data_IF_699389580761
#
_entry.id   IF_699389580761
#
_cell.length_a   1.000
_cell.length_b   1.000
_cell.length_c   1.000
_cell.angle_alpha   90.00
_cell.angle_beta   90.00
_cell.angle_gamma   90.00
#
_symmetry.space_group_name_H-M   'P 1'
#
loop_
_entity.id
_entity.type
_entity.pdbx_description
1 polymer ?
#
# COMPACT_ATOMS: atom_id res chain seq x y z
N UNK A 1 -51.73 -48.76 -13.92
CA UNK A 1 -51.18 -49.28 -12.82
C UNK A 1 -49.71 -48.47 -12.57
N UNK A 2 -49.85 -47.82 -11.45
CA UNK A 2 -48.58 -47.13 -10.62
C UNK A 2 -46.71 -47.18 -11.22
N UNK A 3 -46.85 -45.44 -11.28
CA UNK A 3 -45.85 -44.65 -11.01
C UNK A 3 -43.85 -45.82 -10.84
N UNK A 4 -43.26 -44.76 -11.08
CA UNK A 4 -42.00 -44.22 -10.21
C UNK A 4 -40.80 -44.10 -10.85
N UNK A 5 -40.54 -42.55 -11.41
CA UNK A 5 -40.11 -41.21 -10.95
C UNK A 5 -38.25 -41.24 -10.80
N UNK A 6 -37.60 -40.77 -11.74
CA UNK A 6 -36.45 -40.31 -11.36
C UNK A 6 -35.53 -39.20 -12.10
N UNK A 7 -36.83 -38.07 -12.65
CA UNK A 7 -35.89 -37.20 -13.11
C UNK A 7 -36.16 -35.80 -11.57
N UNK A 8 -34.80 -35.91 -11.26
CA UNK A 8 -34.28 -34.97 -10.13
C UNK A 8 -33.13 -34.52 -9.80
N UNK A 9 -32.18 -34.70 -10.56
CA UNK A 9 -30.74 -34.34 -9.47
C UNK A 9 -29.46 -33.01 -10.38
N UNK A 10 -30.15 -32.77 -11.38
CA UNK A 10 -29.09 -31.99 -11.74
C UNK A 10 -29.43 -30.57 -12.01
N UNK A 11 -30.83 -30.18 -11.02
CA UNK A 11 -30.98 -28.73 -10.62
C UNK A 11 -30.61 -28.17 -9.41
N UNK A 12 -30.39 -28.37 -8.36
CA UNK A 12 -30.05 -28.22 -7.26
C UNK A 12 -28.63 -27.33 -7.00
N UNK A 13 -27.74 -27.64 -8.11
CA UNK A 13 -25.98 -27.11 -7.62
C UNK A 13 -25.83 -25.82 -8.29
N UNK A 14 -26.65 -25.41 -8.85
CA UNK A 14 -26.31 -24.06 -10.04
C UNK A 14 -27.26 -22.94 -8.96
N UNK A 15 -28.11 -23.19 -8.42
CA UNK A 15 -28.82 -22.01 -7.20
C UNK A 15 -28.02 -21.61 -5.88
N UNK A 16 -26.93 -22.42 -5.07
CA UNK A 16 -26.09 -22.35 -4.04
C UNK A 16 -25.05 -21.12 -4.47
N UNK A 17 -24.35 -21.08 -5.60
CA UNK A 17 -23.22 -19.89 -5.86
C UNK A 17 -23.70 -18.25 -6.10
N UNK A 18 -25.12 -17.83 -5.71
CA UNK A 18 -25.47 -16.66 -6.22
C UNK A 18 -25.84 -15.76 -5.35
N UNK A 19 -25.57 -16.35 -3.81
CA UNK A 19 -25.89 -16.01 -2.50
C UNK A 19 -24.71 -15.56 -1.68
N UNK A 20 -23.99 -14.50 -1.95
CA UNK A 20 -23.44 -13.88 -1.33
C UNK A 20 -22.62 -12.81 -1.54
N UNK A 21 -22.40 -12.11 -1.64
CA UNK A 21 -21.67 -10.93 -1.98
C UNK A 21 -22.28 -9.40 -1.34
N UNK A 22 -22.29 -8.73 -0.20
CA UNK A 22 -22.67 -7.70 -0.24
C UNK A 22 -22.38 -6.75 -1.13
N UNK A 23 -22.84 -5.89 -1.78
CA UNK A 23 -21.86 -4.49 -2.28
C UNK A 23 -20.88 -4.14 -1.53
N UNK A 24 -19.84 -3.85 -1.66
CA UNK A 24 -18.47 -2.92 -0.45
C UNK A 24 -19.10 -1.39 -0.78
N UNK A 25 -19.11 -0.94 0.57
CA UNK A 25 -19.49 0.33 0.83
C UNK A 25 -18.21 0.87 0.29
N UNK A 26 -18.67 2.08 -0.65
CA UNK A 26 -17.92 2.66 -1.29
C UNK A 26 -17.43 3.69 0.02
N UNK A 27 -16.07 3.51 0.38
CA UNK A 27 -15.71 4.67 1.80
C UNK A 27 -15.23 5.44 1.05
N UNK A 28 -15.76 6.40 1.29
CA UNK A 28 -14.74 7.73 0.82
C UNK A 28 -14.29 7.98 2.34
N UNK A 29 -12.67 8.29 2.15
CA UNK A 29 -11.72 8.40 3.27
C UNK A 29 -12.14 9.54 4.49
N UNK A 30 -13.06 9.61 4.06
CA UNK A 30 -14.16 10.91 5.16
C UNK A 30 -15.03 11.14 5.86
N UNK A 31 -15.48 9.66 6.69
CA UNK A 31 -16.75 10.15 7.50
C UNK A 31 -16.53 9.66 9.03
N UNK A 32 -16.61 10.61 10.01
CA UNK A 32 -17.22 10.86 11.40
C UNK A 32 -16.98 9.79 12.40
N UNK A 33 -15.70 10.07 13.27
CA UNK A 33 -15.73 9.29 14.82
C UNK A 33 -17.23 9.67 14.94
N UNK A 34 -18.41 8.61 15.21
CA UNK A 34 -19.07 8.85 16.40
C UNK A 34 -18.94 8.02 17.83
N UNK A 35 -18.20 8.61 18.98
CA UNK A 35 -18.37 7.76 20.21
C UNK A 35 -19.34 6.77 20.47
N UNK A 36 -19.22 5.49 20.30
CA UNK A 36 -19.99 4.37 20.62
C UNK A 36 -20.37 4.96 22.60
N UNK A 37 -21.05 5.19 22.86
CA UNK A 37 -21.48 5.61 24.37
C UNK A 37 -23.02 4.50 24.48
N UNK A 38 -22.84 3.00 25.06
CA UNK A 38 -23.98 2.41 25.85
C UNK A 38 -22.60 1.25 26.20
N UNK A 39 -23.11 0.66 28.03
CA UNK A 39 -23.69 -0.37 28.49
C UNK A 39 -21.70 -0.65 29.09
N UNK A 40 -21.86 -0.30 30.40
CA UNK A 40 -21.99 -0.51 31.42
C UNK A 40 -23.14 -0.15 32.46
N UNK A 41 -23.93 -1.24 32.85
CA UNK A 41 -24.67 -1.01 33.91
C UNK A 41 -23.88 -1.83 34.68
N UNK A 42 -23.32 -2.36 35.45
CA UNK A 42 -23.76 -2.69 37.12
C UNK A 42 -23.04 -2.14 37.82
N UNK A 43 -23.28 -1.00 38.65
CA UNK A 43 -22.50 -0.61 40.18
C UNK A 43 -24.14 -0.35 40.33
N UNK A 44 -23.94 -0.69 42.05
CA UNK A 44 -25.60 -0.39 42.92
C UNK A 44 -25.87 0.75 43.10
N UNK A 45 -27.16 1.13 43.19
CA UNK A 45 -27.38 2.48 43.73
C UNK A 45 -26.70 3.27 44.84
N UNK A 46 -26.47 3.50 44.49
CA UNK A 46 -25.80 4.88 45.18
C UNK A 46 -26.50 6.34 45.20
N UNK A 47 -27.35 6.65 46.22
CA UNK A 47 -27.86 7.79 46.19
C UNK A 47 -26.93 8.88 46.05
N UNK A 48 -27.94 9.74 44.94
CA UNK A 48 -27.07 10.87 44.88
C UNK A 48 -26.45 11.86 45.71
N UNK A 49 -26.97 11.85 46.89
CA UNK A 49 -26.27 12.64 47.71
C UNK A 49 -24.75 12.18 47.90
N UNK A 50 -24.38 10.99 47.94
CA UNK A 50 -22.90 10.05 47.80
C UNK A 50 -21.22 10.66 46.70
N UNK A 51 -22.60 10.92 45.61
CA UNK A 51 -21.47 11.37 44.71
C UNK A 51 -21.40 13.04 44.33
N UNK A 52 -21.65 13.92 44.86
CA UNK A 52 -21.22 15.13 45.59
C UNK A 52 -20.60 14.95 46.49
N UNK A 53 -20.60 14.68 47.68
CA UNK A 53 -19.37 14.21 48.86
C UNK A 53 -17.86 13.80 47.59
N UNK A 54 -17.78 12.87 46.77
CA UNK A 54 -16.52 12.26 46.41
C UNK A 54 -16.06 13.14 45.11
N UNK A 55 -17.42 14.01 44.58
CA UNK A 55 -16.53 15.60 43.59
C UNK A 55 -16.04 16.33 44.25
N UNK A 56 -16.72 16.53 45.77
CA UNK A 56 -15.47 17.71 46.64
C UNK A 56 -14.44 16.96 47.29
N UNK A 57 -14.37 16.21 47.65
CA UNK A 57 -12.94 15.21 48.00
C UNK A 57 -11.88 15.32 46.59
N UNK A 58 -12.35 15.29 45.53
CA UNK A 58 -11.77 14.78 44.57
C UNK A 58 -10.75 16.76 43.77
N UNK A 59 -12.04 17.71 44.21
CA UNK A 59 -11.70 18.99 43.96
C UNK A 59 -10.49 19.54 45.09
N UNK A 60 -10.85 18.91 46.20
CA UNK A 60 -9.64 19.36 47.54
C UNK A 60 -8.34 18.56 47.49
N UNK A 61 -7.88 17.75 46.70
CA UNK A 61 -7.14 16.96 46.43
C UNK A 61 -6.11 17.45 45.12
N UNK A 62 -6.55 17.71 44.92
CA UNK A 62 -5.74 19.01 43.32
C UNK A 62 -5.66 20.20 43.69
N UNK A 63 -6.42 20.38 44.37
CA UNK A 63 -6.12 22.34 44.71
C UNK A 63 -4.50 21.90 45.76
N UNK A 64 -4.38 20.84 46.42
CA UNK A 64 -2.97 20.88 47.16
C UNK A 64 -1.74 20.21 47.10
N UNK A 65 -1.84 20.01 45.33
CA UNK A 65 -0.87 19.19 44.39
C UNK A 65 -0.01 19.73 43.86
N UNK A 66 -0.21 21.61 43.87
CA UNK A 66 0.47 22.55 43.20
C UNK A 66 1.88 22.96 44.19
N UNK A 67 2.76 22.42 43.35
CA UNK A 67 4.80 22.51 43.94
C UNK A 67 4.49 24.66 43.92
N UNK A 68 4.74 25.04 45.15
CA UNK A 68 5.06 26.10 45.09
C UNK A 68 6.62 26.46 44.05
N UNK A 69 6.53 27.10 43.48
CA UNK A 69 7.89 28.11 43.35
C UNK A 69 8.96 27.01 42.25
N UNK A 70 9.40 27.19 41.15
CA UNK A 70 10.56 27.82 41.03
C UNK A 70 10.62 28.79 39.79
N UNK A 71 10.35 30.09 39.75
CA UNK A 71 10.87 31.33 38.85
C UNK A 71 12.48 31.04 38.41
N UNK A 72 12.73 30.63 37.41
CA UNK A 72 14.16 30.70 36.86
C UNK A 72 14.36 30.75 35.16
N UNK A 73 14.52 30.96 34.22
CA UNK A 73 14.82 32.49 33.80
C UNK A 73 14.76 32.65 32.12
N UNK A 74 14.87 33.82 31.89
CA UNK A 74 14.42 34.42 31.05
C UNK A 74 15.73 33.43 30.13
N UNK A 75 15.44 33.56 28.79
CA UNK A 75 16.58 33.45 27.12
C UNK A 75 16.48 35.09 27.11
N UNK A 76 18.12 35.39 27.05
CA UNK A 76 18.32 35.96 26.11
C UNK A 76 20.48 36.13 25.92
N UNK A 77 20.93 35.44 25.00
CA UNK A 77 22.04 35.93 24.41
C UNK A 77 23.24 36.84 24.82
N UNK A 78 24.21 36.06 24.40
CA UNK A 78 25.52 36.52 23.77
C UNK A 78 26.41 35.68 23.12
N UNK A 79 25.89 35.94 21.47
CA UNK A 79 27.41 36.06 21.06
C UNK A 79 28.25 36.93 21.04
N UNK A 80 29.50 36.34 21.34
CA UNK A 80 30.84 37.25 21.05
C UNK A 80 31.77 36.00 21.33
N UNK A 81 32.36 35.91 20.02
CA UNK A 81 33.46 35.77 20.25
C UNK A 81 34.02 34.64 18.39
N UNK A 82 33.80 36.08 17.59
CA UNK A 82 34.35 35.69 16.56
C UNK A 82 35.84 35.63 16.96
N UNK A 83 36.40 34.33 16.87
CA UNK A 83 38.72 34.37 16.87
C UNK A 83 38.38 33.55 16.00
N UNK A 84 38.96 33.91 14.71
CA UNK A 84 39.73 33.70 13.51
C UNK A 84 40.98 33.12 14.46
N UNK A 85 41.26 31.66 13.88
CA UNK A 85 42.73 31.33 13.65
C UNK A 85 42.69 30.82 12.28
N UNK A 86 43.38 31.74 11.56
CA UNK A 86 44.11 30.57 10.34
C UNK A 86 45.57 29.91 10.64
N UNK A 87 45.49 28.70 10.15
CA UNK A 87 46.64 27.96 9.78
C UNK A 87 46.03 26.10 10.31
N UNK A 88 46.13 25.64 9.88
CA UNK A 88 46.39 24.45 8.22
C UNK A 88 45.59 23.97 7.60
N UNK A 89 46.31 23.71 6.29
CA UNK A 89 45.14 22.70 5.37
C UNK A 89 44.61 21.60 6.38
N UNK A 90 43.11 22.02 5.73
CA UNK A 90 41.99 20.53 5.29
C UNK A 90 41.37 21.59 4.05
N UNK A 91 41.71 20.65 2.94
CA UNK A 91 40.31 21.23 1.74
C UNK A 91 39.31 19.81 2.46
N UNK A 92 38.39 20.50 3.21
CA UNK A 92 37.36 20.04 3.10
C UNK A 92 36.97 19.89 1.58
N UNK A 93 37.46 18.80 1.01
CA UNK A 93 36.93 18.23 -0.35
C UNK A 93 34.90 17.49 0.31
N UNK A 94 34.10 18.12 0.01
CA UNK A 94 33.30 17.66 -0.24
C UNK A 94 33.29 16.21 -1.18
N UNK A 95 33.60 15.25 -0.12
CA UNK A 95 33.51 14.10 -0.46
C UNK A 95 31.88 14.07 -0.76
N UNK A 96 31.97 14.02 -2.25
CA UNK A 96 30.54 13.69 -2.67
C UNK A 96 30.09 12.53 -2.11
N UNK A 97 28.42 12.51 -1.40
CA UNK A 97 28.71 11.25 -0.41
C UNK A 97 28.47 10.39 -2.08
N UNK A 98 29.35 8.86 -1.60
CA UNK A 98 29.30 8.20 -2.69
C UNK A 98 28.17 7.48 -2.31
N UNK A 99 26.89 7.89 -3.44
CA UNK A 99 25.44 6.62 -3.04
C UNK A 99 26.02 5.60 -1.91
N UNK A 100 25.54 5.38 -0.77
CA UNK A 100 25.97 4.27 0.20
C UNK A 100 25.77 2.99 -0.74
N UNK A 101 26.34 2.09 -1.18
CA UNK A 101 26.33 0.91 -2.22
C UNK A 101 25.24 0.25 -2.22
N UNK A 102 24.15 0.80 -2.66
CA UNK A 102 22.82 -0.53 -2.92
C UNK A 102 23.11 -1.81 -2.61
N UNK A 103 22.55 -1.94 -1.51
CA UNK A 103 23.10 -3.92 -1.52
C UNK A 103 21.50 -4.27 -2.63
N UNK A 104 22.31 -4.47 -3.91
CA UNK A 104 20.96 -4.97 -4.72
C UNK A 104 20.86 -6.84 -4.31
N UNK A 105 19.82 -7.32 -4.11
CA UNK A 105 19.83 -8.72 -3.86
C UNK A 105 18.87 -9.59 -4.83
N UNK A 106 19.04 -10.35 -5.15
CA UNK A 106 17.78 -11.51 -6.26
C UNK A 106 16.61 -11.48 -4.92
N UNK A 107 15.56 -11.24 -6.38
CA UNK A 107 14.22 -12.15 -5.90
C UNK A 107 13.64 -13.53 -6.01
N UNK A 108 13.66 -14.20 -4.95
CA UNK A 108 13.02 -15.54 -5.11
C UNK A 108 12.20 -15.69 -6.85
N UNK A 109 12.63 -15.38 -7.85
CA UNK A 109 11.93 -15.39 -8.94
C UNK A 109 12.34 -16.72 -9.54
N UNK A 110 11.67 -17.08 -10.87
CA UNK A 110 11.43 -18.21 -11.70
C UNK A 110 11.95 -19.80 -10.30
N UNK A 111 11.13 -20.22 -9.51
CA UNK A 111 11.35 -21.04 -8.93
C UNK A 111 10.24 -22.36 -8.98
N UNK A 112 9.39 -22.35 -9.99
CA UNK A 112 8.76 -22.92 -10.07
C UNK A 112 8.74 -24.01 -11.22
N UNK A 113 9.40 -25.46 -10.82
CA UNK A 113 9.42 -26.25 -12.03
C UNK A 113 8.33 -26.45 -12.80
N UNK A 114 8.13 -26.94 -14.09
CA UNK A 114 7.20 -27.20 -15.22
C UNK A 114 6.83 -25.84 -15.87
N UNK A 115 6.69 -24.51 -15.22
CA UNK A 115 6.23 -23.46 -15.65
C UNK A 115 6.77 -23.40 -16.42
N UNK A 116 6.49 -22.56 -17.44
CA UNK A 116 6.98 -21.56 -18.48
C UNK A 116 6.67 -20.40 -17.77
N UNK A 117 8.66 -19.28 -18.59
CA UNK A 117 8.88 -17.75 -18.49
C UNK A 117 7.60 -16.96 -18.99
N UNK A 118 6.97 -16.09 -17.85
CA UNK A 118 6.06 -15.03 -18.49
C UNK A 118 5.83 -14.32 -20.23
N UNK A 119 7.65 -14.07 -20.38
CA UNK A 119 7.86 -13.72 -22.08
C UNK A 119 7.55 -14.84 -23.15
N UNK A 120 7.46 -15.62 -22.53
CA UNK A 120 6.81 -17.18 -23.30
C UNK A 120 5.77 -17.50 -23.25
N UNK A 121 4.84 -16.98 -22.69
CA UNK A 121 3.39 -17.48 -22.32
C UNK A 121 2.74 -16.95 -23.89
N UNK A 122 1.78 -18.06 -24.26
CA UNK A 122 1.36 -17.97 -25.38
C UNK A 122 0.03 -17.15 -25.18
N UNK A 123 -0.62 -15.95 -25.36
CA UNK A 123 -1.57 -15.14 -25.24
C UNK A 123 -2.40 -15.08 -26.54
N UNK A 124 -3.48 -15.47 -26.00
CA UNK A 124 -4.93 -15.62 -26.89
C UNK A 124 -5.56 -14.47 -26.21
N UNK A 125 -5.80 -12.86 -26.48
CA UNK A 125 -6.40 -12.01 -25.67
C UNK A 125 -8.53 -12.51 -25.68
N UNK A 126 -8.30 -12.38 -24.48
CA UNK A 126 -10.13 -12.06 -24.38
C UNK A 126 -10.57 -10.56 -24.12
N UNK A 127 -10.34 -9.96 -25.20
CA UNK A 127 -10.63 -8.44 -25.04
C UNK A 127 -11.90 -7.95 -24.09
N UNK A 128 -13.14 -8.40 -24.10
CA UNK A 128 -14.34 -8.55 -23.37
C UNK A 128 -13.67 -8.77 -21.50
N UNK A 129 -12.85 -9.26 -21.36
CA UNK A 129 -12.35 -9.07 -19.99
C UNK A 129 -11.74 -7.74 -19.44
N UNK A 130 -11.03 -6.62 -20.95
CA UNK A 130 -10.50 -5.37 -20.11
C UNK A 130 -11.10 -4.58 -19.27
N UNK A 131 -12.31 -4.46 -19.73
CA UNK A 131 -13.40 -2.93 -18.66
C UNK A 131 -13.31 -3.99 -17.21
N UNK A 132 -13.48 -4.83 -16.80
CA UNK A 132 -13.46 -5.80 -15.59
C UNK A 132 -11.90 -5.65 -15.12
N UNK A 133 -10.88 -5.64 -15.87
CA UNK A 133 -9.88 -5.79 -14.77
C UNK A 133 -9.15 -4.61 -15.34
N UNK A 134 -9.60 -3.49 -15.64
CA UNK A 134 -9.47 -2.12 -15.55
C UNK A 134 -10.09 -1.66 -14.51
N UNK A 135 -11.55 -2.35 -14.03
CA UNK A 135 -12.09 -1.78 -12.61
C UNK A 135 -11.89 -2.30 -11.70
N UNK A 136 -10.94 -3.79 -11.39
CA UNK A 136 -9.97 -3.89 -10.46
C UNK A 136 -9.21 -3.36 -10.15
N UNK A 137 -7.80 -2.70 -11.03
CA UNK A 137 -6.77 -2.42 -11.03
C UNK A 137 -7.51 -1.04 -10.12
N UNK A 138 -8.02 -0.52 -10.47
CA UNK A 138 -9.05 0.61 -9.94
C UNK A 138 -8.98 0.95 -8.78
N UNK A 139 -10.16 0.11 -8.47
CA UNK A 139 -10.09 -0.07 -7.14
C UNK A 139 -9.53 -0.75 -5.96
N UNK A 140 -8.72 -1.06 -6.27
CA UNK A 140 -7.07 -1.74 -5.45
C UNK A 140 -6.36 -0.90 -5.56
N UNK A 141 -6.17 -0.17 -6.80
CA UNK A 141 -4.79 1.80 -6.09
C UNK A 141 -5.78 2.29 -5.35
N UNK A 142 -6.93 2.14 -5.79
CA UNK A 142 -7.73 3.19 -4.08
C UNK A 142 -7.13 2.55 -2.75
N UNK A 143 -7.40 0.81 -2.65
CA UNK A 143 -7.48 0.43 -2.00
C UNK A 143 -6.34 0.85 -1.10
N UNK A 144 -5.17 0.33 -2.02
CA UNK A 144 -3.59 -0.03 -1.46
C UNK A 144 -3.44 2.02 -1.31
N UNK A 145 -3.96 2.92 -1.77
CA UNK A 145 -3.51 4.17 -1.31
C UNK A 145 -3.89 4.56 0.17
N UNK A 146 -5.22 4.19 0.04
CA UNK A 146 -5.91 4.29 1.79
C UNK A 146 -5.40 3.39 2.72
N UNK A 147 -5.31 2.26 2.14
CA UNK A 147 -4.22 1.10 3.26
C UNK A 147 -3.18 1.81 3.72
N UNK A 148 -2.35 2.27 2.59
CA UNK A 148 -1.06 3.22 3.33
C UNK A 148 -1.26 4.48 3.52
N UNK A 149 -2.41 4.53 3.66
CA UNK A 149 -2.40 6.56 4.87
C UNK A 149 -2.21 5.89 5.62
N UNK A 150 -3.68 4.55 6.19
CA UNK A 150 -3.92 4.66 7.52
C UNK A 150 -2.74 3.89 8.41
N UNK A 151 -2.21 3.33 7.34
CA UNK A 151 -0.68 2.54 8.21
C UNK A 151 0.35 3.43 8.23
N UNK A 152 1.01 4.84 7.79
CA UNK A 152 1.46 5.95 7.94
C UNK A 152 0.95 6.71 9.57
N UNK A 153 -0.21 6.88 9.05
CA UNK A 153 -1.06 7.88 10.50
C UNK A 153 -0.68 6.65 11.50
N UNK A 154 -0.75 5.79 11.86
CA UNK A 154 -1.49 4.65 13.16
C UNK A 154 -0.02 4.27 13.26
N UNK A 155 1.08 3.53 12.59
CA UNK A 155 2.18 3.26 12.57
C UNK A 155 3.47 4.23 12.53
N UNK A 156 3.55 5.21 12.13
CA UNK A 156 4.62 5.99 11.97
C UNK A 156 3.93 7.53 12.48
N UNK A 157 2.85 7.94 12.49
CA UNK A 157 2.71 8.72 13.25
C UNK A 157 3.03 10.38 11.61
N UNK A 158 2.44 10.16 10.33
CA UNK A 158 2.45 10.85 9.65
C UNK A 158 1.69 10.73 8.04
N UNK A 159 1.39 11.14 7.70
CA UNK A 159 0.36 10.91 5.87
C UNK A 159 1.63 11.26 4.90
N UNK A 160 1.16 10.29 4.25
CA UNK A 160 1.23 10.07 2.57
C UNK A 160 2.09 10.92 2.34
N UNK A 161 1.59 11.94 1.85
CA UNK A 161 2.07 13.08 1.02
C UNK A 161 3.34 13.76 1.66
N UNK A 162 3.42 13.80 3.09
CA UNK A 162 4.66 13.85 3.85
C UNK A 162 5.53 12.94 3.70
N UNK A 163 5.10 11.48 4.00
CA UNK A 163 6.43 10.29 3.48
C UNK A 163 6.79 10.19 2.43
N UNK A 164 5.52 10.60 1.34
CA UNK A 164 6.42 11.18 -0.15
C UNK A 164 7.63 12.09 -0.32
N UNK A 165 7.18 13.16 -0.09
CA UNK A 165 8.00 14.47 -0.40
C UNK A 165 9.39 13.72 1.13
N UNK A 166 9.41 13.52 2.07
CA UNK A 166 10.42 13.11 2.77
C UNK A 166 11.52 12.09 2.50
N UNK A 167 10.67 11.27 1.67
CA UNK A 167 11.50 10.28 0.75
C UNK A 167 12.04 10.02 -0.48
N UNK A 168 11.77 11.62 -1.25
CA UNK A 168 11.63 11.48 -2.23
C UNK A 168 13.23 11.70 -3.25
N UNK A 169 14.35 11.44 -2.46
CA UNK A 169 15.87 11.31 -2.81
C UNK A 169 15.59 9.99 -2.63
N UNK A 170 14.98 8.77 -1.98
CA UNK A 170 15.41 7.44 -2.32
C UNK A 170 14.50 6.66 -3.04
N UNK A 171 15.31 6.07 -3.66
CA UNK A 171 14.56 5.03 -4.78
C UNK A 171 14.97 3.47 -4.48
N UNK A 172 13.55 3.07 -4.09
CA UNK A 172 13.18 1.35 -4.69
C UNK A 172 13.84 1.51 -5.99
N UNK A 173 14.98 0.49 -5.89
CA UNK A 173 15.48 -0.20 -7.40
C UNK A 173 14.16 -1.35 -6.97
N UNK A 174 13.73 -1.75 -8.24
CA UNK A 174 12.60 -3.19 -8.39
C UNK A 174 13.07 -3.20 -9.78
N UNK A 175 13.37 -4.21 -9.90
CA UNK A 175 13.58 -4.91 -11.40
C UNK A 175 12.14 -5.06 -12.14
N UNK A 176 11.74 -5.03 -13.12
CA UNK A 176 10.40 -5.56 -13.50
C UNK A 176 9.75 -5.05 -14.59
N UNK A 177 9.00 -5.47 -15.93
CA UNK A 177 8.98 -4.79 -16.89
C UNK A 177 8.39 -3.79 -17.18
N UNK A 178 7.65 -3.53 -15.95
CA UNK A 178 7.12 -1.79 -16.36
C UNK A 178 8.43 -1.01 -15.40
N UNK A 179 9.16 -0.99 -14.96
CA UNK A 179 10.20 -0.02 -14.60
C UNK A 179 10.15 1.24 -14.73
N UNK A 180 9.87 1.44 -16.50
CA UNK A 180 10.51 2.91 -16.98
C UNK A 180 9.23 3.21 -16.98
N UNK A 181 8.01 2.89 -16.86
CA UNK A 181 6.79 3.47 -16.76
C UNK A 181 6.44 3.98 -15.30
N UNK A 182 7.06 3.15 -14.52
CA UNK A 182 6.60 3.47 -12.59
C UNK A 182 7.37 4.50 -12.07
N UNK A 183 8.50 4.38 -12.70
CA UNK A 183 9.20 5.91 -12.78
C UNK A 183 8.83 7.49 -13.25
N UNK A 184 7.67 6.89 -14.29
CA UNK A 184 7.11 8.30 -14.38
C UNK A 184 5.59 8.52 -13.84
N UNK A 185 5.54 8.08 -12.66
CA UNK A 185 4.46 8.12 -12.03
C UNK A 185 4.63 8.84 -10.88
N UNK A 186 4.08 9.81 -11.13
CA UNK A 186 4.54 11.38 -9.57
C UNK A 186 3.59 11.81 -9.43
N UNK A 187 3.47 11.78 -8.11
CA UNK A 187 2.45 11.97 -7.01
C UNK A 187 2.09 13.52 -7.30
N UNK A 188 1.07 14.31 -7.80
CA UNK A 188 0.73 15.05 -7.49
C UNK A 188 0.05 15.77 -5.90
N UNK A 189 0.38 16.74 -5.64
CA UNK A 189 0.50 17.23 -4.28
C UNK A 189 -0.72 18.36 -4.02
N UNK A 190 -1.38 18.91 -5.38
CA UNK A 190 -2.55 19.73 -5.36
C UNK A 190 -3.58 19.01 -5.08
N UNK A 191 -3.63 17.84 -5.98
CA UNK A 191 -4.99 17.21 -6.42
C UNK A 191 -4.65 15.85 -4.85
N UNK A 192 -3.70 15.36 -5.00
CA UNK A 192 -3.45 14.22 -4.01
C UNK A 192 -3.57 12.78 -4.57
N UNK A 193 -3.23 13.09 -5.76
CA UNK A 193 -3.39 11.75 -6.99
C UNK A 193 -1.92 11.02 -7.18
N UNK A 194 -1.82 9.75 -8.29
CA UNK A 194 -0.74 9.59 -8.69
C UNK A 194 -1.38 9.83 -10.22
N UNK A 195 -0.12 10.60 -10.78
CA UNK A 195 -0.39 11.23 -12.49
C UNK A 195 0.88 10.35 -13.43
N UNK A 196 0.29 9.99 -14.37
CA UNK A 196 1.25 9.40 -15.14
C UNK A 196 1.80 9.86 -16.24
N UNK A 197 3.12 10.71 -15.75
CA UNK A 197 3.36 11.80 -16.97
C UNK A 197 4.11 10.87 -17.96
N UNK A 198 4.37 12.08 -19.09
CA UNK A 198 4.71 11.45 -20.22
C UNK A 198 4.64 10.13 -21.12
N UNK A 199 3.16 9.66 -20.54
CA UNK A 199 2.86 8.33 -21.40
C UNK A 199 3.19 8.02 -22.51
N UNK A 200 3.38 6.66 -22.45
CA UNK A 200 3.87 6.56 -24.14
C UNK A 200 2.58 5.94 -24.98
N UNK A 201 2.64 5.41 -26.10
CA UNK A 201 1.31 4.55 -26.68
C UNK A 201 1.71 3.07 -25.87
N UNK A 202 0.00 2.62 -25.98
CA UNK A 202 0.67 1.43 -25.47
C UNK A 202 0.47 0.48 -26.76
N UNK A 203 0.77 -0.56 -26.52
CA UNK A 203 1.21 -1.88 -27.53
C UNK A 203 -0.24 -2.57 -27.46
N UNK A 204 0.29 -3.87 -27.89
CA UNK A 204 -0.85 -4.87 -28.06
C UNK A 204 -1.07 -5.46 -26.86
N UNK A 205 -2.46 -5.73 -26.87
CA UNK A 205 -3.13 -6.68 -25.97
C UNK A 205 -1.96 -7.96 -24.66
N UNK A 206 -1.42 -8.61 -26.12
CA UNK A 206 -0.54 -9.40 -25.63
C UNK A 206 1.14 -8.96 -25.10
N UNK A 207 1.10 -8.26 -25.92
CA UNK A 207 2.21 -7.50 -25.18
C UNK A 207 2.44 -7.08 -24.02
N UNK A 208 1.24 -6.13 -23.49
CA UNK A 208 0.92 -5.35 -22.29
C UNK A 208 0.69 -6.62 -21.43
N UNK A 209 -0.28 -7.51 -21.53
CA UNK A 209 -0.42 -8.32 -20.65
C UNK A 209 0.62 -9.31 -19.96
N UNK A 210 1.31 -10.13 -20.75
CA UNK A 210 3.07 -10.50 -19.96
C UNK A 210 4.23 -9.28 -19.28
N UNK A 211 3.89 -8.31 -19.34
CA UNK A 211 4.51 -7.41 -18.26
C UNK A 211 3.51 -6.94 -17.38
N UNK A 212 2.39 -6.82 -17.41
CA UNK A 212 1.45 -6.44 -16.52
C UNK A 212 1.37 -8.13 -15.84
N UNK A 213 1.40 -9.14 -15.90
CA UNK A 213 1.27 -10.01 -15.09
C UNK A 213 2.63 -10.53 -14.51
N UNK A 214 3.75 -10.20 -15.10
CA UNK A 214 5.00 -10.06 -14.61
C UNK A 214 5.20 -9.29 -13.79
N UNK A 215 5.10 -8.19 -13.68
CA UNK A 215 5.30 -7.22 -12.79
C UNK A 215 3.96 -7.49 -12.16
N UNK A 216 2.82 -7.77 -11.79
CA UNK A 216 2.75 -8.28 -10.62
C UNK A 216 3.05 -9.84 -9.60
N UNK A 217 3.82 -10.25 -10.72
CA UNK A 217 4.11 -11.51 -9.80
C UNK A 217 6.15 -11.12 -8.85
N UNK A 218 6.39 -9.77 -9.76
CA UNK A 218 8.01 -9.69 -8.93
C UNK A 218 7.52 -8.37 -8.33
N UNK A 219 6.32 -7.76 -8.22
CA UNK A 219 5.90 -7.25 -6.62
C UNK A 219 5.58 -7.93 -5.69
N UNK A 220 4.85 -8.98 -5.61
CA UNK A 220 4.15 -10.35 -5.05
C UNK A 220 5.57 -10.46 -4.28
N UNK A 221 6.60 -11.23 -5.03
CA UNK A 221 7.77 -11.48 -4.45
C UNK A 221 8.61 -10.59 -3.81
N UNK A 222 7.93 -9.54 -4.02
CA UNK A 222 8.88 -8.12 -3.22
C UNK A 222 8.29 -8.40 -1.96
N UNK A 223 7.22 -8.41 -1.53
CA UNK A 223 6.20 -8.29 -0.35
C UNK A 223 6.24 -9.78 0.20
N UNK A 224 7.04 -11.00 -0.13
CA UNK A 224 7.31 -12.19 0.37
C UNK A 224 9.25 -11.66 1.26
N UNK A 225 9.85 -10.96 0.17
CA UNK A 225 10.87 -11.01 0.88
C UNK A 225 11.24 -9.84 1.64
N UNK A 226 10.31 -8.68 1.53
CA UNK A 226 10.65 -7.69 2.85
C UNK A 226 10.07 -8.18 4.00
N UNK A 227 10.70 -7.67 5.15
CA UNK A 227 10.67 -7.97 6.68
C UNK A 227 9.62 -7.08 7.30
N UNK A 228 8.48 -7.65 7.21
CA UNK A 228 7.26 -7.09 8.14
C UNK A 228 7.35 -7.39 9.60
N UNK A 229 7.12 -6.22 10.70
CA UNK A 229 6.45 -6.52 11.68
C UNK A 229 4.99 -7.45 11.98
N UNK A 230 5.00 -8.26 12.86
CA UNK A 230 3.72 -8.88 13.05
C UNK A 230 2.58 -7.86 13.09
N UNK A 231 2.31 -6.91 13.84
CA UNK A 231 1.52 -5.61 13.51
C UNK A 231 1.44 -5.02 12.01
N UNK A 232 2.53 -4.54 11.19
CA UNK A 232 2.30 -4.46 10.14
C UNK A 232 2.00 -4.89 9.46
N UNK A 233 2.36 -6.62 9.65
CA UNK A 233 1.41 -7.44 8.16
C UNK A 233 0.40 -7.81 8.61
N UNK A 234 0.05 -8.01 9.95
CA UNK A 234 -1.62 -8.92 9.56
C UNK A 234 -2.28 -7.37 9.80
N UNK A 235 -2.58 -6.06 10.34
CA UNK A 235 -3.07 -4.63 10.27
C UNK A 235 -3.35 -4.02 8.42
N UNK A 236 -2.16 -4.32 7.76
CA UNK A 236 -2.21 -3.34 6.69
C UNK A 236 -1.47 -4.62 5.51
N UNK A 237 0.05 -4.78 5.50
CA UNK A 237 0.48 -5.24 4.27
C UNK A 237 -0.38 -6.85 3.94
N UNK A 238 -0.63 -7.61 5.15
CA UNK A 238 -1.32 -8.71 4.29
C UNK A 238 -2.73 -8.59 3.14
N UNK A 239 -3.42 -7.44 3.45
CA UNK A 239 -4.36 -7.19 1.85
C UNK A 239 -3.38 -7.06 0.96
N UNK A 240 -2.27 -6.81 0.94
CA UNK A 240 -1.68 -6.51 -0.69
C UNK A 240 -1.53 -7.66 -1.26
N UNK A 241 -1.71 -9.38 -0.53
CA UNK A 241 -1.10 -10.37 -1.17
C UNK A 241 -3.20 -10.20 -1.75
N UNK A 242 -3.62 -10.10 -1.41
CA UNK A 242 -5.18 -9.94 -1.91
C UNK A 242 -5.45 -9.10 -3.39
N UNK A 243 -4.77 -8.22 -3.22
CA UNK A 243 -4.53 -7.22 -4.53
C UNK A 243 -3.93 -7.57 -5.30
N UNK A 244 -2.84 -8.25 -4.91
CA UNK A 244 -1.59 -8.72 -6.04
C UNK A 244 -2.47 -9.99 -6.83
N UNK A 245 -3.22 -11.22 -6.06
CA UNK A 245 -3.69 -11.96 -6.41
C UNK A 245 -5.17 -11.79 -7.11
N UNK A 246 -6.37 -10.61 -6.50
CA UNK A 246 -7.17 -10.55 -7.53
C UNK A 246 -6.72 -9.38 -9.18
N UNK A 247 -5.67 -9.11 -8.85
CA UNK A 247 -5.34 -8.08 -10.19
C UNK A 247 -4.49 -9.31 -11.00
N UNK A 248 -3.72 -10.06 -10.77
CA UNK A 248 -3.40 -11.40 -11.58
C UNK A 248 -4.70 -12.06 -11.92
N UNK A 249 -5.55 -12.61 -11.23
CA UNK A 249 -6.65 -13.01 -11.56
C UNK A 249 -7.51 -12.58 -12.94
N UNK A 250 -7.34 -11.25 -12.95
CA UNK A 250 -8.18 -10.33 -13.63
C UNK A 250 -7.27 -10.28 -15.20
N UNK A 251 -5.94 -10.27 -15.45
CA UNK A 251 -4.68 -10.13 -16.37
C UNK A 251 -4.87 -11.61 -16.60
N UNK A 252 -4.60 -12.55 -15.62
CA UNK A 252 -4.64 -14.12 -16.81
C UNK A 252 -6.37 -13.99 -16.91
N UNK A 253 -7.38 -13.48 -16.82
CA UNK A 253 -8.32 -13.99 -17.40
C UNK A 253 -8.43 -12.75 -18.94
N UNK A 254 -7.75 -11.43 -18.69
CA UNK A 254 -7.45 -10.99 -20.22
C UNK A 254 -6.42 -11.93 -21.13
N UNK A 255 -5.76 -12.78 -20.72
CA UNK A 255 -4.75 -13.18 -21.32
C UNK A 255 -5.53 -14.14 -21.66
N UNK A 256 -6.54 -14.91 -21.22
CA UNK A 256 -7.02 -16.14 -21.34
C UNK A 256 -6.20 -17.17 -21.30
N UNK A 257 -6.16 -17.22 -19.96
CA UNK A 257 -4.69 -18.23 -19.16
C UNK A 257 -5.40 -18.25 -17.39
N UNK A 258 -5.52 -19.89 -16.93
CA UNK A 258 -5.39 -20.05 -15.88
C UNK A 258 -4.39 -20.17 -15.15
N UNK A 259 -3.03 -20.69 -15.83
CA UNK A 259 -1.96 -21.21 -15.39
C UNK A 259 -1.25 -19.97 -14.98
N UNK A 260 -0.61 -19.78 -13.65
CA UNK A 260 0.52 -19.17 -13.80
C UNK A 260 1.82 -19.22 -14.47
N UNK A 261 2.75 -18.48 -14.56
CA UNK A 261 4.11 -18.09 -15.38
C UNK A 261 4.91 -17.49 -14.30
N UNK A 262 6.60 -18.38 -14.89
CA UNK A 262 7.62 -18.09 -13.83
C UNK A 262 8.32 -16.54 -14.45
N UNK A 263 8.21 -15.98 -13.35
CA UNK A 263 8.63 -14.20 -13.55
C UNK A 263 10.19 -14.23 -13.95
N UNK A 264 10.86 -13.40 -15.24
CA UNK A 264 12.31 -13.30 -15.38
C UNK A 264 13.33 -12.79 -13.89
N UNK A 265 14.29 -13.24 -14.03
CA UNK A 265 15.41 -12.87 -12.44
C UNK A 265 15.27 -11.47 -12.56
N UNK A 266 14.97 -11.37 -10.78
CA UNK A 266 14.59 -9.40 -10.62
C UNK A 266 15.06 -9.52 -9.20
N UNK A 267 15.19 -8.19 -9.09
CA UNK A 267 16.21 -7.80 -7.95
C UNK A 267 15.70 -6.57 -7.30
N UNK A 268 16.01 -6.33 -6.12
CA UNK A 268 15.76 -4.78 -5.46
C UNK A 268 17.10 -4.41 -4.21
N UNK A 269 17.02 -3.15 -4.34
CA UNK A 269 17.75 -2.76 -3.10
C UNK A 269 17.25 -2.93 -1.88
N UNK A 270 17.67 -3.56 -0.77
CA UNK A 270 17.46 -4.11 0.36
C UNK A 270 17.43 -3.36 1.27
N UNK A 271 18.22 -2.29 0.79
CA UNK A 271 18.79 -2.03 2.22
C UNK A 271 18.00 0.15 1.75
N UNK A 272 16.88 0.07 1.67
CA UNK A 272 15.91 0.81 1.14
C UNK A 272 15.75 1.91 2.69
N UNK A 273 15.76 2.78 3.06
CA UNK A 273 15.66 3.51 4.52
C UNK A 273 14.29 3.24 4.84
N UNK A 274 13.12 3.14 4.17
CA UNK A 274 12.20 3.18 4.39
C UNK A 274 11.26 1.95 3.59
N UNK A 275 12.26 0.96 3.27
CA UNK A 275 11.33 -0.48 2.42
C UNK A 275 10.14 -0.80 2.15
N UNK A 276 9.61 -1.09 3.49
CA UNK A 276 7.95 -0.84 3.59
C UNK A 276 7.27 -0.46 2.64
N UNK A 277 7.32 1.44 2.60
CA UNK A 277 6.78 2.28 2.46
C UNK A 277 7.24 2.24 0.93
N UNK A 278 8.22 1.81 0.53
CA UNK A 278 8.69 2.18 -0.93
C UNK A 278 7.85 0.73 -1.69
N UNK A 279 7.70 -0.24 -1.15
CA UNK A 279 7.14 -1.42 -1.79
C UNK A 279 5.56 -1.25 -2.13
N UNK A 280 5.06 -0.64 -0.58
CA UNK A 280 3.75 0.28 -1.08
C UNK A 280 3.05 1.16 -1.98
N UNK A 281 4.52 2.16 -2.29
CA UNK A 281 4.50 2.76 -3.06
C UNK A 281 4.71 2.74 -4.46
N UNK A 282 5.81 1.60 -4.61
CA UNK A 282 5.91 0.92 -6.42
C UNK A 282 4.82 0.55 -6.42
N UNK A 283 4.04 0.00 -5.67
CA UNK A 283 2.54 -0.76 -6.18
C UNK A 283 1.21 -0.04 -6.37
N UNK A 284 1.49 1.16 -5.92
CA UNK A 284 0.56 2.13 -6.40
C UNK A 284 0.77 2.49 -7.56
N UNK A 285 2.43 2.87 -7.83
CA UNK A 285 2.51 3.40 -9.14
C UNK A 285 2.39 2.53 -10.35
N UNK A 286 2.60 1.18 -9.64
CA UNK A 286 2.67 -0.54 -11.22
C UNK A 286 1.02 -0.04 -10.98
N UNK A 287 -0.09 0.13 -10.01
CA UNK A 287 -1.65 0.04 -10.73
C UNK A 287 -1.91 0.96 -11.15
N UNK A 288 -1.41 2.40 -10.84
CA UNK A 288 -1.69 3.63 -11.81
C UNK A 288 -1.03 3.06 -13.06
N UNK A 289 0.06 2.52 -13.92
CA UNK A 289 0.56 2.29 -15.07
C UNK A 289 -0.83 1.39 -15.82
N UNK A 290 -1.41 0.82 -15.07
CA UNK A 290 -1.98 -0.67 -15.39
C UNK A 290 -3.39 -0.18 -15.67
N UNK A 291 -3.99 0.99 -14.94
CA UNK A 291 -5.01 1.48 -14.98
C UNK A 291 -4.98 2.18 -16.72
N UNK A 292 -4.10 2.64 -16.59
CA UNK A 292 -3.37 3.67 -17.94
C UNK A 292 -3.67 2.80 -19.12
N UNK A 293 -2.62 1.68 -18.82
CA UNK A 293 -2.34 0.33 -19.74
C UNK A 293 -4.25 -0.25 -20.53
N UNK A 294 -4.51 -0.46 -19.02
CA UNK A 294 -6.02 -1.17 -19.58
C UNK A 294 -7.09 0.15 -20.49
N UNK A 295 -7.03 1.42 -19.84
CA UNK A 295 -8.26 2.44 -20.66
C UNK A 295 -7.58 2.58 -21.67
N UNK A 296 -6.02 2.63 -22.37
CA UNK A 296 -5.94 3.21 -23.90
C UNK A 296 -6.19 1.76 -24.68
N UNK A 297 -6.34 0.15 -24.11
CA UNK A 297 -6.36 -0.76 -25.22
C UNK A 297 -7.67 -0.92 -25.04
N UNK A 298 -8.76 -0.49 -24.10
CA UNK A 298 -9.97 -0.67 -24.35
C UNK A 298 -10.83 0.55 -25.37
N UNK A 299 -9.73 1.86 -25.33
CA UNK A 299 -9.68 3.06 -26.26
C UNK A 299 -9.73 2.86 -27.95
N UNK A 300 -8.80 1.71 -28.13
CA UNK A 300 -8.20 1.18 -29.32
C UNK A 300 -8.95 -0.19 -29.87
N UNK A 301 -9.93 -0.34 -29.11
CA UNK A 301 -11.36 -1.61 -29.72
C UNK A 301 -11.77 -1.08 -30.91
#
# INVERSE_FOLDING_TARGET
>A
MANSTSETSEMLSSERLQQQSPAAPTRTCHQQQQPLIAVFSSLGRMSPAKCWLLGILLLLTVATSWPTGTSAAPRRARGLHLILGHGQHRHHQHARSTDPISIIVPLPTNQTEGWESCSKMSITPNTSALIYARDVAINTREAAICLTQEWLEHMQSGDLKSAIRKFSFHKLYLKHPLQAEVEKVVFNYETETFDYVGAKPVSTVEEEMHQIIETLLVVEHLFDAVQFSHKDWNCYFKAFMDFFHHNMHSALRVANKSDLCNPEDSDYNKNHIFLKFAAALETIKVLTVMVHKYDQLISNQ
#
